data_IF_133653425517
#
_entry.id   IF_133653425517
#
_cell.length_a   1.000
_cell.length_b   1.000
_cell.length_c   1.000
_cell.angle_alpha   90.00
_cell.angle_beta   90.00
_cell.angle_gamma   90.00
#
_symmetry.space_group_name_H-M   'P 1'
#
loop_
_entity.id
_entity.type
_entity.pdbx_description
1 polymer ?
#
# COMPACT_ATOMS: atom_id res chain seq x y z
N UNK A 1 22.50 -25.74 6.02
CA UNK A 1 22.49 -27.06 5.76
C UNK A 1 21.06 -27.37 5.32
N UNK A 2 20.37 -28.21 5.36
CA UNK A 2 19.56 -28.96 4.54
C UNK A 2 19.18 -30.20 5.44
N UNK A 3 17.63 -30.22 6.25
CA UNK A 3 17.43 -31.07 7.05
C UNK A 3 15.35 -32.02 6.45
N UNK A 4 15.32 -33.01 5.83
CA UNK A 4 14.20 -33.56 5.26
C UNK A 4 13.70 -34.20 6.24
N UNK A 5 12.05 -34.17 6.32
CA UNK A 5 11.65 -34.88 7.25
C UNK A 5 9.77 -34.73 7.41
N UNK A 6 9.03 -35.00 8.05
CA UNK A 6 7.47 -34.80 8.53
C UNK A 6 7.67 -33.66 10.16
N UNK A 7 7.14 -32.39 9.82
CA UNK A 7 6.50 -31.93 10.87
C UNK A 7 6.12 -32.74 11.81
N UNK A 8 6.29 -32.47 13.21
CA UNK A 8 5.19 -33.83 13.70
C UNK A 8 4.43 -32.62 15.01
N UNK A 9 4.56 -31.08 14.24
CA UNK A 9 3.94 -30.08 14.78
C UNK A 9 3.52 -29.35 14.16
N UNK A 10 2.44 -28.40 14.40
CA UNK A 10 2.12 -27.11 13.46
C UNK A 10 3.45 -26.29 13.17
N UNK A 11 3.67 -25.91 12.09
CA UNK A 11 4.90 -25.76 11.33
C UNK A 11 4.97 -24.42 11.99
N UNK A 12 3.72 -23.28 12.09
CA UNK A 12 4.12 -22.25 13.15
C UNK A 12 4.80 -22.25 14.62
N UNK A 13 4.43 -23.75 15.09
CA UNK A 13 5.05 -24.12 16.45
C UNK A 13 6.41 -24.81 16.40
N UNK A 14 6.64 -25.65 15.26
CA UNK A 14 7.53 -25.94 14.67
C UNK A 14 8.87 -25.01 14.52
N UNK A 15 8.43 -23.55 13.60
CA UNK A 15 9.47 -22.60 13.72
C UNK A 15 9.58 -22.18 14.92
N UNK A 16 9.06 -22.02 16.19
CA UNK A 16 9.25 -21.27 17.46
C UNK A 16 10.67 -22.23 17.77
N UNK A 17 10.18 -23.73 18.17
CA UNK A 17 11.38 -24.44 18.65
C UNK A 17 12.42 -24.19 17.50
N UNK A 18 12.53 -24.42 16.56
CA UNK A 18 13.80 -24.38 15.75
C UNK A 18 14.50 -22.82 15.82
N UNK A 19 13.69 -21.97 15.96
CA UNK A 19 14.52 -21.15 15.79
C UNK A 19 15.34 -20.63 17.20
N UNK A 20 14.66 -20.81 18.19
CA UNK A 20 15.49 -20.76 19.69
C UNK A 20 16.90 -21.17 19.46
N UNK A 21 16.24 -23.04 18.88
CA UNK A 21 17.45 -23.52 18.91
C UNK A 21 18.84 -22.86 17.97
N UNK A 22 18.32 -22.30 16.80
CA UNK A 22 19.23 -22.26 15.41
C UNK A 22 19.64 -20.42 15.78
N UNK A 23 19.35 -20.06 16.69
CA UNK A 23 19.51 -18.64 17.09
C UNK A 23 21.06 -18.93 17.74
N UNK A 24 21.54 -19.76 18.66
CA UNK A 24 22.75 -19.71 19.24
C UNK A 24 23.90 -19.96 17.96
N UNK A 25 23.57 -20.54 17.24
CA UNK A 25 24.53 -21.15 15.91
C UNK A 25 24.54 -19.90 14.65
N UNK A 26 23.50 -18.67 14.99
CA UNK A 26 24.29 -17.70 14.17
C UNK A 26 22.93 -17.91 12.90
N UNK A 27 22.19 -18.55 12.78
CA UNK A 27 21.48 -19.63 11.69
C UNK A 27 19.92 -19.15 11.86
N UNK A 28 19.45 -18.89 10.53
CA UNK A 28 17.98 -18.85 10.70
C UNK A 28 17.24 -20.08 10.20
N UNK A 29 15.93 -20.09 10.21
CA UNK A 29 15.63 -21.62 9.32
C UNK A 29 14.26 -21.17 8.79
N UNK A 30 14.20 -22.01 7.39
CA UNK A 30 13.74 -21.78 6.49
C UNK A 30 12.79 -22.88 6.15
N UNK A 31 11.22 -22.83 6.61
CA UNK A 31 10.38 -24.27 6.49
C UNK A 31 9.73 -23.83 4.84
N UNK A 32 9.70 -25.25 4.15
CA UNK A 32 9.48 -24.96 2.70
C UNK A 32 8.20 -26.35 2.42
N UNK A 33 7.36 -26.66 1.71
CA UNK A 33 6.87 -27.90 1.04
C UNK A 33 8.16 -28.41 0.25
N UNK A 34 7.99 -29.70 -0.06
CA UNK A 34 9.15 -29.97 -1.30
C UNK A 34 7.92 -30.34 -2.10
N UNK A 35 8.85 -29.85 -3.10
CA UNK A 35 8.57 -29.76 -4.57
C UNK A 35 8.95 -30.91 -5.46
N UNK A 36 9.37 -31.64 -5.38
CA UNK A 36 10.28 -33.01 -5.69
C UNK A 36 9.05 -34.03 -5.08
N UNK A 37 8.37 -35.21 -5.59
CA UNK A 37 7.67 -36.09 -5.57
C UNK A 37 9.07 -37.43 -5.72
N UNK A 38 10.00 -37.05 -5.55
CA UNK A 38 11.28 -38.56 -5.43
C UNK A 38 10.02 -39.56 -4.33
N UNK A 39 11.05 -40.86 -4.80
CA UNK A 39 10.14 -42.09 -4.39
C UNK A 39 10.07 -42.52 -3.21
N UNK A 40 10.46 -41.20 -1.76
CA UNK A 40 9.44 -41.52 -0.57
C UNK A 40 8.45 -40.03 -0.33
N UNK A 41 7.60 -39.88 -1.09
CA UNK A 41 6.21 -39.18 -1.20
C UNK A 41 6.47 -38.11 -0.77
N UNK A 42 5.37 -36.83 -0.83
CA UNK A 42 5.45 -35.71 0.12
C UNK A 42 5.92 -34.94 1.56
N UNK A 43 6.29 -34.44 1.49
CA UNK A 43 7.01 -33.88 2.48
C UNK A 43 7.46 -32.60 3.11
N UNK A 44 8.05 -32.06 3.89
CA UNK A 44 8.76 -30.94 4.31
C UNK A 44 9.84 -30.73 4.64
N UNK A 45 10.44 -29.53 4.28
CA UNK A 45 12.17 -28.97 4.26
C UNK A 45 12.34 -28.25 5.19
N UNK A 46 13.53 -28.19 6.23
CA UNK A 46 14.21 -26.80 6.80
C UNK A 46 15.46 -26.71 6.25
N UNK A 47 15.74 -25.70 6.23
CA UNK A 47 16.48 -25.43 5.65
C UNK A 47 17.37 -24.21 6.34
N UNK A 48 18.69 -24.86 6.79
CA UNK A 48 19.50 -23.45 7.61
C UNK A 48 19.88 -22.37 6.73
N UNK A 49 19.78 -21.25 7.06
CA UNK A 49 20.13 -19.78 6.72
C UNK A 49 21.25 -19.19 7.58
N UNK A 50 22.40 -19.38 6.48
CA UNK A 50 23.76 -18.33 7.34
C UNK A 50 23.46 -17.18 7.82
N UNK A 51 22.21 -16.78 8.21
CA UNK A 51 21.92 -15.66 8.19
C UNK A 51 21.20 -15.31 9.50
N UNK A 52 21.25 -14.40 10.23
CA UNK A 52 20.26 -13.83 11.22
C UNK A 52 20.38 -12.25 10.88
N UNK A 53 18.55 -12.16 10.71
CA UNK A 53 18.52 -10.66 10.26
C UNK A 53 18.46 -10.04 11.70
N UNK A 54 19.14 -8.75 11.81
CA UNK A 54 19.34 -7.82 12.92
C UNK A 54 18.86 -7.07 13.15
N UNK A 55 18.26 -6.03 14.26
CA UNK A 55 17.12 -5.17 14.34
C UNK A 55 17.71 -4.18 13.10
N UNK A 56 16.32 -3.54 12.38
CA UNK A 56 16.75 -2.59 11.70
C UNK A 56 17.37 -1.13 12.83
N UNK A 57 18.51 -0.61 11.89
CA UNK A 57 19.43 0.72 12.37
C UNK A 57 17.96 1.86 12.28
N UNK A 58 17.47 2.37 13.38
CA UNK A 58 16.42 3.38 13.33
C UNK A 58 17.44 4.82 13.17
N UNK A 59 17.53 5.10 12.19
CA UNK A 59 18.18 6.57 12.17
C UNK A 59 16.61 7.63 12.06
N UNK A 60 16.71 8.19 13.58
CA UNK A 60 15.60 9.04 13.64
C UNK A 60 15.65 10.47 13.36
N UNK A 61 17.22 10.57 13.43
CA UNK A 61 17.29 12.14 12.77
C UNK A 61 16.85 12.02 11.17
N UNK A 62 17.16 10.91 10.38
CA UNK A 62 16.97 11.06 9.00
C UNK A 62 15.03 11.17 8.67
N UNK A 63 14.91 10.28 9.93
CA UNK A 63 13.27 10.28 9.62
C UNK A 63 12.36 11.53 10.36
N UNK A 64 12.69 12.45 10.77
CA UNK A 64 12.92 13.55 11.39
C UNK A 64 12.62 14.76 10.04
N UNK A 65 14.16 14.81 9.89
CA UNK A 65 14.18 15.69 8.98
C UNK A 65 13.43 15.39 7.58
N UNK A 66 13.56 13.95 7.27
CA UNK A 66 12.38 13.88 5.90
C UNK A 66 11.12 14.16 6.14
N UNK A 67 10.87 14.17 7.04
CA UNK A 67 9.18 14.06 7.33
C UNK A 67 8.68 15.39 7.35
N UNK A 68 10.15 16.55 8.06
CA UNK A 68 9.72 17.88 8.01
C UNK A 68 9.61 18.29 6.44
N UNK A 69 10.73 18.00 6.07
CA UNK A 69 10.92 18.05 4.24
C UNK A 69 9.44 17.60 3.95
N UNK A 70 9.06 16.84 4.26
CA UNK A 70 7.37 16.68 3.61
C UNK A 70 6.45 17.52 4.08
N UNK A 71 6.35 17.84 5.23
CA UNK A 71 5.37 18.66 5.50
C UNK A 71 5.93 20.00 5.17
N UNK A 72 6.84 20.38 4.59
CA UNK A 72 6.62 21.94 3.91
C UNK A 72 6.74 21.71 2.53
N UNK A 73 7.20 20.78 1.72
CA UNK A 73 6.59 20.66 0.81
C UNK A 73 4.94 20.05 0.02
N UNK A 74 4.26 20.10 1.46
CA UNK A 74 3.04 19.49 0.84
C UNK A 74 2.08 20.62 1.55
N UNK A 75 2.54 21.39 2.26
CA UNK A 75 2.05 23.01 2.49
C UNK A 75 2.03 23.59 1.44
N UNK A 76 3.30 23.77 0.89
CA UNK A 76 3.81 24.54 -0.66
C UNK A 76 2.31 24.13 -1.35
N UNK A 77 2.24 22.73 -1.76
CA UNK A 77 1.47 22.40 -2.69
C UNK A 77 -0.29 22.40 -2.56
N UNK A 78 -0.40 22.64 -1.01
CA UNK A 78 -1.93 22.68 -0.49
C UNK A 78 -2.20 24.32 -0.64
N UNK A 79 -1.12 25.06 -0.64
CA UNK A 79 -1.18 26.40 -0.77
C UNK A 79 -1.72 27.31 -1.76
N UNK A 80 -0.94 25.87 -3.59
CA UNK A 80 -1.73 26.09 -4.60
C UNK A 80 -2.78 25.33 -5.24
N UNK A 81 -3.82 25.23 -3.88
CA UNK A 81 -4.87 24.61 -4.19
C UNK A 81 -5.58 25.44 -3.99
N UNK A 82 -5.78 26.90 -3.54
CA UNK A 82 -6.45 27.78 -3.06
C UNK A 82 -7.45 28.04 -4.19
N UNK A 83 -8.40 28.84 -4.40
CA UNK A 83 -9.50 28.85 -5.80
C UNK A 83 -9.09 30.56 -6.08
N UNK A 84 -8.82 30.89 -7.33
CA UNK A 84 -8.86 32.15 -8.14
C UNK A 84 -7.26 32.06 -7.81
N UNK A 85 -6.33 31.61 -7.78
CA UNK A 85 -5.01 31.79 -7.61
C UNK A 85 -4.04 32.51 -9.74
N UNK A 86 -4.03 33.04 -9.42
CA UNK A 86 -3.21 33.58 -10.69
C UNK A 86 -1.52 33.81 -10.57
N UNK A 87 -0.74 33.31 -9.27
CA UNK A 87 0.09 33.47 -9.06
C UNK A 87 0.35 32.42 -7.76
N UNK A 88 1.77 31.95 -7.96
CA UNK A 88 2.57 31.20 -7.12
C UNK A 88 2.40 31.59 -6.03
N UNK A 89 1.33 31.37 -4.86
CA UNK A 89 0.86 31.45 -3.38
C UNK A 89 2.71 30.95 -2.50
N UNK A 90 2.56 31.96 -1.97
CA UNK A 90 3.87 31.76 -1.26
C UNK A 90 3.35 31.50 0.57
N UNK A 91 1.99 31.65 0.47
CA UNK A 91 1.61 31.75 2.07
C UNK A 91 1.03 29.99 2.20
N UNK A 92 2.02 29.45 3.00
CA UNK A 92 2.04 27.96 3.30
C UNK A 92 0.79 27.76 4.58
N UNK A 93 0.48 28.71 5.21
CA UNK A 93 -0.48 28.47 6.18
C UNK A 93 -1.94 27.73 5.20
N UNK A 94 -1.92 28.34 4.04
CA UNK A 94 -2.97 28.23 3.49
C UNK A 94 -3.21 26.57 2.86
N UNK A 95 -1.74 25.95 2.90
CA UNK A 95 -1.91 24.46 2.87
C UNK A 95 -2.17 23.51 3.58
N UNK A 96 -2.55 24.53 5.22
CA UNK A 96 -2.75 23.47 5.94
C UNK A 96 -3.96 22.30 5.75
N UNK A 97 -4.84 23.11 5.50
CA UNK A 97 -6.00 21.74 5.71
C UNK A 97 -5.78 20.51 4.70
N UNK A 98 -5.48 20.76 3.28
CA UNK A 98 -4.82 19.41 2.51
C UNK A 98 -3.51 18.70 3.02
N UNK A 99 -2.63 19.44 3.61
CA UNK A 99 -1.52 19.13 4.50
C UNK A 99 -1.93 18.17 5.68
N UNK A 100 -2.80 18.67 6.38
CA UNK A 100 -2.86 18.14 7.64
C UNK A 100 -3.72 16.56 7.55
N UNK A 101 -4.75 17.12 6.43
CA UNK A 101 -5.77 16.07 5.84
C UNK A 101 -4.57 14.48 5.15
N UNK A 102 -3.83 15.12 4.18
CA UNK A 102 -2.67 13.77 3.61
C UNK A 102 -1.93 13.16 4.57
N UNK A 103 -1.66 13.80 5.51
CA UNK A 103 -0.29 13.63 6.41
C UNK A 103 -0.98 12.70 7.77
N UNK A 104 -2.09 13.03 7.88
CA UNK A 104 -3.13 12.08 8.73
C UNK A 104 -3.21 10.89 8.32
N UNK A 105 -3.66 10.74 6.65
CA UNK A 105 -4.14 9.21 6.15
C UNK A 105 -2.68 8.66 5.97
N UNK A 106 -1.75 9.76 5.31
CA UNK A 106 -0.34 8.42 5.55
C UNK A 106 -0.01 8.14 6.37
N UNK A 107 0.30 9.12 7.58
CA UNK A 107 1.00 8.53 8.64
C UNK A 107 0.03 7.01 9.29
N UNK A 108 -0.80 7.36 9.06
CA UNK A 108 -2.28 6.11 9.69
C UNK A 108 -1.76 4.78 8.73
N UNK A 109 -1.69 4.93 7.31
CA UNK A 109 -1.11 3.58 6.79
C UNK A 109 -0.17 3.23 7.06
N UNK A 110 0.55 4.13 7.24
CA UNK A 110 2.37 3.42 7.76
C UNK A 110 2.79 3.07 8.89
N UNK A 111 1.74 3.97 9.64
CA UNK A 111 1.82 3.67 11.54
C UNK A 111 0.91 2.16 11.41
N UNK A 112 0.01 1.86 10.83
CA UNK A 112 -0.91 0.53 10.69
C UNK A 112 0.22 -0.27 10.02
N UNK A 113 0.84 -0.43 9.62
CA UNK A 113 2.13 -1.63 9.22
C UNK A 113 3.27 -1.57 10.05
N UNK A 114 3.46 -0.14 10.74
CA UNK A 114 5.06 -0.26 12.07
C UNK A 114 4.23 -1.06 12.85
N UNK A 115 2.56 -0.92 13.65
CA UNK A 115 2.39 -1.44 15.01
C UNK A 115 2.05 -2.70 14.64
N UNK A 116 1.12 -2.87 13.46
CA UNK A 116 0.98 -4.56 13.16
C UNK A 116 2.11 -5.35 12.95
N UNK A 117 3.23 -5.25 12.58
CA UNK A 117 4.16 -5.68 12.27
C UNK A 117 5.61 -5.99 13.29
N UNK A 118 5.31 -4.56 14.80
CA UNK A 118 5.80 -4.43 15.92
C UNK A 118 4.93 -5.41 17.22
N UNK A 119 3.80 -5.47 16.84
CA UNK A 119 2.90 -6.54 17.43
C UNK A 119 2.88 -8.24 17.61
N UNK A 120 3.40 -8.30 16.18
CA UNK A 120 4.25 -10.02 15.25
C UNK A 120 5.60 -9.78 15.40
N UNK A 121 6.01 -8.98 16.16
CA UNK A 121 7.56 -9.13 16.82
C UNK A 121 8.59 -9.35 15.31
N UNK A 122 8.07 -8.29 14.11
CA UNK A 122 8.84 -8.59 13.04
C UNK A 122 9.43 -7.16 13.27
N UNK A 123 11.00 -6.97 13.30
CA UNK A 123 11.45 -5.79 13.13
C UNK A 123 11.32 -5.58 12.29
N UNK A 124 10.88 -3.77 12.20
CA UNK A 124 10.75 -2.66 11.58
C UNK A 124 11.65 -1.48 11.55
N UNK A 125 11.52 -0.63 10.43
CA UNK A 125 11.61 0.72 10.65
C UNK A 125 11.03 1.52 11.07
N UNK A 126 11.23 3.21 11.53
CA UNK A 126 10.48 3.70 11.27
C UNK A 126 9.51 4.36 9.65
N UNK A 127 8.69 5.08 9.86
CA UNK A 127 8.21 5.71 8.56
C UNK A 127 8.93 6.74 8.39
N UNK A 128 9.37 6.65 6.82
CA UNK A 128 10.30 7.08 6.27
C UNK A 128 9.29 8.16 4.95
N UNK A 129 9.34 9.39 5.03
CA UNK A 129 7.83 10.23 4.24
C UNK A 129 9.24 10.53 3.09
N UNK A 130 8.77 10.61 1.68
CA UNK A 130 9.21 10.83 1.00
C UNK A 130 8.60 12.55 0.84
N UNK A 131 9.44 13.19 0.15
CA UNK A 131 9.31 15.12 0.06
C UNK A 131 8.96 14.80 -1.52
N UNK A 132 8.49 15.62 -2.09
CA UNK A 132 8.09 16.11 -3.51
C UNK A 132 7.81 17.35 -3.58
N UNK A 133 8.55 18.91 -3.49
CA UNK A 133 8.47 20.10 -3.22
C UNK A 133 7.23 20.84 -4.64
N UNK A 134 7.40 19.83 -5.80
CA UNK A 134 6.94 20.00 -7.43
C UNK A 134 5.83 19.07 -8.01
N UNK A 135 5.26 18.41 -6.54
CA UNK A 135 4.27 17.31 -7.08
C UNK A 135 2.99 17.08 -6.50
N UNK A 136 2.23 17.15 -7.19
CA UNK A 136 0.67 17.44 -7.27
C UNK A 136 -0.08 17.13 -5.42
N UNK A 137 0.76 15.99 -5.08
CA UNK A 137 0.95 16.04 -3.65
C UNK A 137 1.76 16.54 -2.36
N UNK A 138 3.00 17.23 -2.82
CA UNK A 138 3.85 17.45 -2.48
C UNK A 138 4.72 16.14 -1.66
N UNK A 139 4.59 15.28 -1.78
CA UNK A 139 4.82 13.84 -1.37
C UNK A 139 4.93 13.11 -2.12
N UNK A 140 5.67 11.86 -2.29
CA UNK A 140 5.76 10.49 -2.71
C UNK A 140 5.07 9.47 -2.36
N UNK A 141 4.32 9.67 -0.88
CA UNK A 141 4.02 8.90 0.09
C UNK A 141 5.37 8.57 0.99
N UNK A 142 4.92 7.99 2.07
CA UNK A 142 5.71 7.18 2.85
C UNK A 142 6.15 5.47 2.84
N UNK A 143 7.23 5.32 3.68
CA UNK A 143 7.50 3.63 3.61
C UNK A 143 8.03 2.99 4.99
N UNK A 144 7.80 2.13 4.99
CA UNK A 144 8.36 1.23 6.22
C UNK A 144 9.56 0.62 5.05
N UNK A 145 10.63 -0.24 6.10
CA UNK A 145 11.71 -0.96 5.54
C UNK A 145 11.48 -2.05 6.97
N UNK A 146 11.22 -3.20 6.33
CA UNK A 146 11.24 -4.80 6.90
C UNK A 146 12.42 -4.79 7.34
N UNK A 147 13.32 -5.05 8.08
CA UNK A 147 14.76 -5.62 8.09
C UNK A 147 14.90 -7.23 8.24
N UNK A 148 13.30 -7.68 7.96
CA UNK A 148 13.40 -9.46 7.93
C UNK A 148 12.34 -9.72 7.19
N UNK A 149 12.69 -11.04 6.66
CA UNK A 149 11.37 -11.99 5.89
C UNK A 149 9.99 -11.94 6.91
N UNK A 150 8.94 -11.70 6.31
CA UNK A 150 7.67 -11.76 7.33
C UNK A 150 7.91 -13.63 7.32
N UNK A 151 7.45 -13.98 9.34
CA UNK A 151 7.74 -15.07 9.37
C UNK A 151 7.13 -16.46 8.95
N UNK A 152 5.55 -15.83 8.20
CA UNK A 152 4.58 -16.76 7.78
C UNK A 152 3.17 -16.02 6.90
N UNK A 153 2.96 -16.74 6.04
CA UNK A 153 1.50 -16.16 5.03
C UNK A 153 0.43 -15.22 5.93
N UNK A 154 0.57 -16.03 7.34
CA UNK A 154 -0.61 -14.54 8.64
C UNK A 154 -0.11 -14.50 8.51
N UNK A 155 1.50 -13.70 9.25
CA UNK A 155 1.73 -12.21 9.54
C UNK A 155 1.94 -11.37 7.85
N UNK A 156 2.33 -12.26 6.88
CA UNK A 156 2.33 -11.13 5.79
C UNK A 156 0.98 -10.81 5.27
N UNK A 157 -0.08 -11.35 5.51
CA UNK A 157 -1.17 -10.95 5.39
C UNK A 157 -1.88 -10.03 6.57
N UNK A 158 -1.58 -9.85 7.79
CA UNK A 158 -2.06 -9.06 9.19
C UNK A 158 -0.74 -7.51 8.78
N UNK A 159 0.44 -7.84 8.74
CA UNK A 159 0.84 -6.42 8.07
C UNK A 159 0.92 -6.16 6.96
N UNK A 160 0.17 -6.60 5.61
CA UNK A 160 0.06 -6.24 4.56
C UNK A 160 -1.72 -5.66 4.11
N UNK A 161 -2.40 -5.97 5.33
CA UNK A 161 -3.33 -5.28 5.19
C UNK A 161 -3.59 -4.36 6.42
N UNK A 162 -3.07 -3.92 7.29
CA UNK A 162 -3.33 -2.96 8.26
C UNK A 162 -2.77 -1.85 7.92
N UNK A 163 -2.06 -1.57 6.72
CA UNK A 163 -1.97 -0.17 6.50
C UNK A 163 -2.67 0.17 5.80
N UNK A 164 -3.02 -0.06 4.54
CA UNK A 164 -4.47 -0.07 3.58
C UNK A 164 -5.86 -0.05 4.59
N UNK A 165 -5.93 -0.53 5.33
CA UNK A 165 -7.14 -0.55 6.72
C UNK A 165 -7.08 0.92 7.26
N UNK A 166 -5.81 1.27 7.93
CA UNK A 166 -5.85 2.53 8.82
C UNK A 166 -5.88 3.54 8.09
N UNK A 167 -5.11 3.81 7.30
CA UNK A 167 -5.64 4.59 5.93
C UNK A 167 -6.86 4.71 5.48
N UNK A 168 -7.44 3.79 4.90
CA UNK A 168 -8.77 3.90 4.71
C UNK A 168 -9.70 4.85 5.77
N UNK A 169 -9.72 4.10 6.66
CA UNK A 169 -10.50 4.48 8.10
C UNK A 169 -10.45 5.95 8.23
N UNK A 170 -9.37 6.42 8.10
CA UNK A 170 -9.19 7.95 7.98
C UNK A 170 -9.72 8.54 6.17
N UNK A 171 -9.32 8.28 5.14
CA UNK A 171 -9.63 8.58 3.99
C UNK A 171 -11.20 9.20 3.91
N UNK A 172 -11.81 7.90 4.31
CA UNK A 172 -13.03 7.92 4.07
C UNK A 172 -13.87 8.86 4.70
N UNK A 173 -13.55 9.69 6.01
CA UNK A 173 -14.32 10.48 7.02
C UNK A 173 -13.74 11.48 6.42
N UNK A 174 -12.30 11.86 5.72
CA UNK A 174 -11.83 12.88 5.62
C UNK A 174 -12.52 13.47 3.97
N UNK A 175 -12.31 12.33 3.17
CA UNK A 175 -13.03 13.02 2.14
C UNK A 175 -14.52 13.18 1.87
N UNK A 176 -15.01 12.64 3.14
CA UNK A 176 -16.75 13.12 3.25
C UNK A 176 -16.72 14.42 4.12
N UNK A 177 -15.96 14.66 4.85
CA UNK A 177 -15.70 16.10 5.02
C UNK A 177 -15.57 16.94 3.77
N UNK A 178 -14.58 16.83 3.19
CA UNK A 178 -13.84 17.16 2.10
C UNK A 178 -15.44 17.68 0.87
N UNK A 179 -15.73 16.84 0.70
CA UNK A 179 -16.69 16.64 -0.29
C UNK A 179 -18.50 17.40 0.02
N UNK A 180 -18.38 17.70 1.64
CA UNK A 180 -19.83 18.26 2.26
C UNK A 180 -19.13 20.07 2.17
N UNK A 181 -18.14 20.01 2.15
CA UNK A 181 -17.40 21.65 2.10
C UNK A 181 -16.51 21.98 0.20
N UNK A 182 -17.28 20.89 -0.51
CA UNK A 182 -17.09 21.13 -2.04
C UNK A 182 -18.51 22.15 -2.85
N UNK A 183 -18.36 22.27 -3.87
CA UNK A 183 -19.66 22.90 -4.32
C UNK A 183 -19.53 22.56 -5.77
N UNK A 184 -20.92 22.11 -6.25
CA UNK A 184 -21.03 21.82 -7.84
C UNK A 184 -21.56 22.95 -8.74
N UNK A 185 -20.30 23.44 -9.73
CA UNK A 185 -20.37 24.28 -10.68
C UNK A 185 -20.35 23.72 -11.75
N UNK A 186 -20.93 24.20 -13.22
CA UNK A 186 -20.62 24.62 -14.29
C UNK A 186 -18.90 23.90 -14.50
N UNK A 187 -18.72 23.14 -15.43
CA UNK A 187 -17.27 22.28 -16.05
C UNK A 187 -16.72 23.91 -16.69
N UNK A 188 -15.40 24.26 -16.01
CA UNK A 188 -14.73 25.20 -17.21
C UNK A 188 -14.73 25.22 -18.34
N UNK A 189 -14.41 26.38 -19.15
CA UNK A 189 -14.75 26.15 -20.51
C UNK A 189 -13.30 25.95 -20.83
N UNK A 190 -12.22 26.38 -20.11
CA UNK A 190 -10.92 26.06 -20.19
C UNK A 190 -10.22 25.03 -19.70
N UNK A 191 -8.78 24.85 -19.79
CA UNK A 191 -7.94 23.91 -19.58
C UNK A 191 -8.54 24.00 -18.20
N UNK A 192 -8.36 22.70 -17.34
CA UNK A 192 -8.62 22.15 -15.89
C UNK A 192 -7.91 20.63 -15.57
N UNK A 193 -7.65 20.08 -14.33
CA UNK A 193 -7.12 19.25 -13.74
C UNK A 193 -8.55 18.38 -13.55
N UNK A 194 -8.73 17.03 -14.10
CA UNK A 194 -9.85 16.25 -13.35
C UNK A 194 -9.59 14.96 -12.62
N UNK A 195 -10.02 15.04 -11.72
CA UNK A 195 -9.24 13.60 -10.61
C UNK A 195 -10.53 12.44 -11.04
N UNK A 196 -9.65 11.46 -11.05
CA UNK A 196 -10.68 9.89 -11.28
C UNK A 196 -11.53 9.63 -10.24
N UNK A 197 -12.42 8.40 -10.70
CA UNK A 197 -13.58 8.27 -10.09
C UNK A 197 -13.39 6.49 -9.66
N UNK A 198 -13.04 6.40 -8.47
CA UNK A 198 -13.06 4.76 -7.60
C UNK A 198 -14.21 4.53 -7.87
N UNK A 199 -14.74 3.37 -7.52
CA UNK A 199 -16.22 3.10 -7.33
C UNK A 199 -16.62 3.75 -5.80
N UNK A 200 -15.68 3.59 -4.69
CA UNK A 200 -15.72 4.33 -3.45
C UNK A 200 -15.98 5.87 -3.90
N UNK A 201 -14.73 6.31 -4.58
CA UNK A 201 -15.27 7.93 -4.52
C UNK A 201 -16.63 8.49 -4.98
N UNK A 202 -17.65 7.66 -6.41
CA UNK A 202 -18.11 7.86 -7.19
C UNK A 202 -19.39 7.74 -6.35
N UNK A 203 -19.05 6.90 -5.28
CA UNK A 203 -20.60 6.22 -4.96
C UNK A 203 -20.75 7.31 -3.60
N UNK A 204 -19.19 7.86 -3.01
CA UNK A 204 -19.67 9.21 -1.83
C UNK A 204 -20.29 10.21 -2.61
N UNK A 205 -19.72 10.72 -3.51
CA UNK A 205 -20.16 11.90 -4.46
C UNK A 205 -21.50 11.55 -4.82
N UNK A 206 -22.09 10.48 -5.39
CA UNK A 206 -23.25 10.37 -5.45
C UNK A 206 -24.48 10.69 -3.99
N UNK A 207 -23.93 9.85 -3.27
CA UNK A 207 -24.51 10.24 -1.69
C UNK A 207 -24.44 11.12 -1.13
N UNK A 208 -23.78 12.16 -1.07
CA UNK A 208 -23.34 13.49 -1.18
C UNK A 208 -24.49 14.33 -1.98
N UNK A 209 -24.45 14.26 -3.50
CA UNK A 209 -24.94 15.48 -4.27
C UNK A 209 -26.28 14.51 -5.55
N UNK A 210 -26.73 13.32 -4.50
CA UNK A 210 -27.55 13.21 -5.76
C UNK A 210 -27.60 13.02 -7.14
N UNK A 211 -26.63 12.82 -7.56
CA UNK A 211 -26.16 12.42 -9.08
C UNK A 211 -24.82 12.61 -9.56
N UNK A 212 -24.72 11.37 -10.78
CA UNK A 212 -23.27 11.04 -10.87
C UNK A 212 -22.45 12.23 -11.18
N UNK A 213 -21.46 11.97 -11.14
CA UNK A 213 -20.21 13.53 -10.82
C UNK A 213 -19.00 12.91 -11.45
N UNK A 214 -18.71 13.69 -12.58
CA UNK A 214 -18.97 14.22 -13.43
C UNK A 214 -20.74 13.99 -14.48
N UNK A 215 -20.90 15.07 -15.29
CA UNK A 215 -21.79 14.83 -15.38
C UNK A 215 -23.03 15.86 -15.47
N UNK A 216 -23.43 15.89 -16.64
CA UNK A 216 -24.72 17.09 -17.10
C UNK A 216 -23.93 18.23 -17.22
N UNK A 217 -22.67 18.25 -17.88
CA UNK A 217 -21.82 19.70 -18.12
C UNK A 217 -21.65 20.05 -16.45
N UNK A 218 -21.56 19.61 -15.78
CA UNK A 218 -21.46 20.13 -14.10
C UNK A 218 -20.83 18.61 -14.01
N UNK A 219 -19.83 19.23 -12.96
CA UNK A 219 -18.58 18.53 -11.70
C UNK A 219 -18.51 19.46 -10.34
N UNK A 220 -18.06 18.96 -9.43
CA UNK A 220 -17.69 18.80 -8.21
C UNK A 220 -16.79 19.36 -8.36
N UNK A 221 -15.97 21.02 -7.64
CA UNK A 221 -14.87 21.33 -7.33
C UNK A 221 -14.70 21.30 -5.93
N UNK A 222 -13.72 20.55 -6.12
CA UNK A 222 -13.43 20.10 -4.78
C UNK A 222 -12.49 20.55 -3.11
N UNK A 223 -12.74 20.68 -2.63
CA UNK A 223 -11.94 21.20 -1.61
C UNK A 223 -10.91 20.55 -1.13
N UNK A 224 -9.86 21.16 -1.21
CA UNK A 224 -8.60 20.73 -0.77
C UNK A 224 -8.68 19.48 0.19
N UNK A 225 -9.62 19.63 1.32
CA UNK A 225 -9.36 18.27 2.36
C UNK A 225 -10.16 17.35 1.71
N UNK A 226 -11.37 17.40 0.73
CA UNK A 226 -11.60 16.48 -0.07
C UNK A 226 -10.42 15.87 -1.34
N UNK A 227 -9.79 16.74 -1.70
CA UNK A 227 -8.42 16.14 -2.81
C UNK A 227 -7.73 15.54 -2.19
N UNK A 228 -7.28 16.04 -0.59
CA UNK A 228 -6.39 14.91 0.05
C UNK A 228 -7.33 13.33 0.50
N UNK A 229 -8.11 13.62 0.69
CA UNK A 229 -8.94 12.29 0.91
C UNK A 229 -9.05 10.85 -0.50
N UNK A 230 -9.19 12.23 -1.35
CA UNK A 230 -9.24 11.26 -3.02
C UNK A 230 -7.72 10.68 -3.14
N UNK A 231 -6.68 11.81 -2.81
CA UNK A 231 -5.13 11.27 -2.80
C UNK A 231 -5.24 9.73 -1.81
N UNK A 232 -5.78 10.01 -0.67
CA UNK A 232 -5.56 8.76 0.24
C UNK A 232 -6.06 7.59 -0.49
N UNK A 233 -6.94 7.78 -0.84
CA UNK A 233 -7.39 7.11 -1.68
C UNK A 233 -6.71 5.88 -2.65
N UNK A 234 -6.73 6.77 -3.49
CA UNK A 234 -5.28 6.94 -4.35
C UNK A 234 -4.41 5.68 -4.01
N UNK A 235 -3.68 6.39 -3.30
CA UNK A 235 -2.20 6.16 -2.24
C UNK A 235 -2.67 4.42 -2.20
N UNK A 236 -3.95 4.32 -1.32
CA UNK A 236 -4.35 3.03 -0.53
C UNK A 236 -4.59 1.62 -2.08
N UNK A 237 -5.34 2.58 -3.19
CA UNK A 237 -5.24 1.51 -4.18
C UNK A 237 -3.49 1.19 -5.26
N UNK A 238 -2.99 2.28 -5.16
CA UNK A 238 -1.72 1.78 -5.52
C UNK A 238 -0.95 0.94 -4.48
N UNK A 239 -1.29 0.89 -3.35
CA UNK A 239 -0.67 0.16 -2.44
C UNK A 239 -1.21 -1.41 -2.61
N UNK A 240 -2.52 -1.10 -2.49
CA UNK A 240 -3.42 -2.28 -3.43
C UNK A 240 -2.99 -3.64 -4.30
N UNK A 241 -2.46 -2.95 -5.42
CA UNK A 241 -2.16 -3.14 -6.47
C UNK A 241 -1.41 -5.05 -6.52
N UNK A 242 -2.27 -6.15 -6.70
CA UNK A 242 -2.10 -7.06 -6.52
C UNK A 242 -0.75 -7.81 -7.08
N UNK A 243 0.80 -6.97 -6.99
CA UNK A 243 1.58 -7.03 -7.50
C UNK A 243 2.99 -7.22 -6.52
N UNK A 244 4.01 -7.46 -7.02
CA UNK A 244 4.89 -7.37 -6.44
C UNK A 244 5.12 -7.65 -4.83
N UNK A 245 6.11 -6.90 -4.50
CA UNK A 245 6.39 -6.06 -3.23
C UNK A 245 5.29 -5.15 -2.74
N UNK A 246 3.89 -4.69 -3.32
CA UNK A 246 2.89 -4.08 -2.65
C UNK A 246 2.59 -4.97 -1.74
N UNK A 247 1.59 -3.83 -0.82
CA UNK A 247 0.73 -4.64 -0.10
C UNK A 247 -0.44 -5.80 -0.87
N UNK A 248 -1.06 -5.47 -1.75
CA UNK A 248 -1.71 -6.15 -2.31
C UNK A 248 -1.19 -7.34 -2.65
N UNK A 249 0.36 -7.40 -3.56
CA UNK A 249 1.28 -8.76 -3.55
C UNK A 249 1.05 -9.29 -2.47
N UNK A 250 1.84 -9.00 -1.19
CA UNK A 250 1.86 -9.80 -0.01
C UNK A 250 -0.10 -10.37 0.33
N UNK A 251 -0.80 -9.65 0.16
CA UNK A 251 -2.36 -10.41 0.13
C UNK A 251 -2.27 -11.23 -0.56
N UNK A 252 -2.56 -10.96 -1.81
CA UNK A 252 -2.21 -12.48 -2.73
C UNK A 252 -1.15 -13.84 -2.51
N UNK A 253 -0.33 -13.43 -2.09
CA UNK A 253 1.10 -14.01 -1.70
C UNK A 253 0.44 -14.75 -1.01
N UNK A 254 -0.13 -14.83 0.39
CA UNK A 254 -0.54 -15.24 1.44
C UNK A 254 -1.96 -16.02 1.24
N UNK A 255 -3.10 -15.76 -0.02
CA UNK A 255 -4.12 -16.37 -0.23
C UNK A 255 -4.17 -17.49 -1.18
N UNK A 256 -3.06 -17.11 -2.73
CA UNK A 256 -2.51 -18.24 -3.74
C UNK A 256 -1.30 -18.73 -3.58
N UNK A 257 -0.22 -18.51 -2.35
CA UNK A 257 0.95 -19.16 -2.00
C UNK A 257 1.86 -18.28 -3.76
N UNK A 258 3.16 -18.85 -3.46
CA UNK A 258 3.72 -18.57 -4.22
C UNK A 258 3.31 -18.61 -6.08
N UNK A 259 3.35 -19.79 -6.05
CA UNK A 259 2.92 -19.86 -7.98
C UNK A 259 1.27 -18.77 -8.16
N UNK A 260 0.33 -18.48 -7.46
CA UNK A 260 -0.35 -17.80 -7.55
C UNK A 260 -0.42 -16.30 -7.81
N UNK A 261 0.41 -16.08 -6.89
CA UNK A 261 0.63 -14.72 -6.80
C UNK A 261 1.59 -14.26 -7.81
N UNK A 262 2.56 -15.34 -8.62
CA UNK A 262 3.58 -15.26 -9.49
C UNK A 262 2.57 -14.90 -10.93
N UNK A 263 1.25 -15.87 -10.76
CA UNK A 263 0.93 -15.62 -12.07
C UNK A 263 0.10 -14.53 -12.07
N UNK A 264 -0.05 -14.06 -10.80
CA UNK A 264 -1.79 -12.72 -10.63
C UNK A 264 -0.68 -11.75 -10.88
N UNK A 265 0.58 -11.89 -10.51
CA UNK A 265 1.85 -10.67 -10.70
C UNK A 265 1.78 -10.08 -12.40
N UNK A 266 1.52 -11.37 -13.29
CA UNK A 266 2.07 -11.42 -14.68
C UNK A 266 0.40 -10.85 -15.44
N UNK A 267 -0.14 -11.08 -15.14
CA UNK A 267 -1.77 -11.14 -15.42
C UNK A 267 -2.28 -9.51 -15.03
N UNK A 268 -1.32 -8.70 -14.00
CA UNK A 268 -1.82 -7.33 -13.40
C UNK A 268 -0.38 -6.61 -14.32
N UNK A 269 0.53 -7.07 -14.17
CA UNK A 269 1.38 -6.45 -15.58
C UNK A 269 0.58 -6.49 -16.62
N UNK A 270 0.20 -7.12 -17.43
CA UNK A 270 -0.42 -6.95 -19.13
C UNK A 270 -1.54 -6.07 -18.41
N UNK A 271 -2.30 -6.17 -17.46
CA UNK A 271 -3.49 -5.39 -17.17
C UNK A 271 -3.18 -3.58 -17.23
N UNK A 272 -1.89 -3.66 -16.04
CA UNK A 272 -0.85 -2.38 -16.55
C UNK A 272 -0.98 -1.63 -17.60
N UNK A 273 -0.03 -2.64 -18.61
CA UNK A 273 0.18 -2.76 -20.07
C UNK A 273 -0.97 -1.86 -20.78
N UNK A 274 -2.10 -2.31 -20.72
CA UNK A 274 -3.80 -2.04 -21.30
C UNK A 274 -3.98 -0.96 -20.76
N UNK A 275 -3.74 -0.29 -19.47
CA UNK A 275 -4.00 0.56 -18.94
C UNK A 275 -3.27 1.74 -19.10
N UNK A 276 -2.16 1.57 -19.82
CA UNK A 276 -1.19 2.68 -20.23
C UNK A 276 -1.59 3.34 -21.24
N UNK A 277 -2.30 2.32 -22.27
CA UNK A 277 -2.83 3.02 -23.55
C UNK A 277 -4.32 4.45 -22.92
N UNK A 278 -4.97 3.91 -21.86
CA UNK A 278 -5.71 4.84 -21.14
C UNK A 278 -5.58 6.07 -20.27
N UNK A 279 -4.18 6.03 -19.88
CA UNK A 279 -3.31 6.84 -18.84
C UNK A 279 -1.72 6.63 -19.13
N UNK A 280 -0.90 7.28 -19.20
CA UNK A 280 0.22 7.06 -19.69
C UNK A 280 1.01 6.90 -18.35
N UNK A 281 0.66 7.65 -17.53
CA UNK A 281 1.80 7.38 -15.77
C UNK A 281 1.46 5.67 -15.33
N UNK A 282 0.91 4.87 -15.89
CA UNK A 282 0.75 3.38 -16.01
C UNK A 282 2.05 2.97 -16.08
N UNK A 283 2.78 3.47 -17.28
CA UNK A 283 3.95 3.28 -17.30
C UNK A 283 5.07 2.99 -16.62
N UNK A 284 4.88 3.97 -15.84
CA UNK A 284 5.94 4.35 -14.73
C UNK A 284 5.70 3.21 -13.61
N UNK A 285 4.34 2.80 -13.71
CA UNK A 285 3.92 1.87 -12.71
C UNK A 285 4.25 0.47 -13.03
N UNK A 286 3.88 0.36 -14.15
CA UNK A 286 4.82 -1.15 -15.03
C UNK A 286 5.92 -1.47 -14.70
N UNK A 287 6.19 -0.06 -14.96
CA UNK A 287 8.30 -0.29 -14.80
C UNK A 287 9.01 -0.65 -13.65
N UNK A 288 8.09 -0.14 -12.23
CA UNK A 288 7.74 -0.22 -10.53
C UNK A 288 7.77 -1.80 -10.33
N UNK A 289 6.53 -1.92 -10.31
CA UNK A 289 6.33 -3.28 -10.45
C UNK A 289 7.01 -4.54 -11.21
N UNK A 290 7.22 -4.58 -12.48
CA UNK A 290 8.05 -5.11 -13.04
C UNK A 290 9.40 -5.72 -12.08
N UNK A 291 10.12 -4.64 -11.91
CA UNK A 291 11.42 -4.26 -11.18
C UNK A 291 11.71 -4.97 -10.01
N UNK A 292 10.33 -4.80 -9.23
CA UNK A 292 10.22 -5.27 -7.81
C UNK A 292 9.46 -6.15 -7.68
N UNK A 293 8.90 -6.97 -8.70
CA UNK A 293 8.16 -8.36 -8.63
C UNK A 293 9.52 -9.03 -8.83
N UNK A 294 10.55 -9.08 -8.89
CA UNK A 294 11.82 -10.05 -9.05
C UNK A 294 12.64 -10.11 -7.30
N UNK A 295 12.00 -9.25 -6.58
CA UNK A 295 12.60 -8.84 -5.34
C UNK A 295 11.76 -9.62 -4.18
N UNK A 296 11.00 -10.61 -4.71
CA UNK A 296 9.27 -11.19 -3.65
C UNK A 296 10.09 -11.81 -2.59
N UNK A 297 10.08 -11.17 -1.54
CA UNK A 297 10.13 -11.55 -0.43
C UNK A 297 9.30 -12.73 0.23
N UNK A 298 10.15 -14.06 0.29
CA UNK A 298 9.39 -15.26 0.42
C UNK A 298 9.62 -15.40 2.30
N UNK A 299 8.20 -15.80 2.77
CA UNK A 299 7.94 -15.77 4.04
C UNK A 299 9.00 -16.87 4.81
N UNK A 300 9.54 -16.87 6.13
CA UNK A 300 10.34 -18.04 6.43
C UNK A 300 9.98 -19.84 6.78
N UNK A 301 8.37 -19.51 6.99
CA UNK A 301 7.67 -20.63 6.79
C UNK A 301 6.61 -20.24 5.98
N UNK A 302 6.82 -21.05 4.76
CA UNK A 302 5.54 -20.74 3.64
C UNK A 302 4.24 -22.02 3.84
N UNK A 303 4.56 -23.19 4.75
CA UNK A 303 3.70 -24.43 5.19
C UNK A 303 2.38 -23.32 5.61
N UNK A 304 2.54 -22.60 6.56
CA UNK A 304 1.45 -22.24 7.66
C UNK A 304 0.47 -21.94 6.50
N UNK A 305 -1.15 -22.55 6.42
CA UNK A 305 -1.83 -22.36 6.17
C UNK A 305 -2.79 -21.14 6.70
N UNK A 306 -3.88 -19.93 5.80
CA UNK A 306 -4.42 -19.38 6.70
C UNK A 306 -5.82 -19.87 7.38
N UNK A 307 -6.03 -19.43 8.50
CA UNK A 307 -7.30 -19.72 9.22
C UNK A 307 -8.42 -18.84 8.25
N UNK A 308 -9.75 -19.49 8.78
CA UNK A 308 -11.02 -18.94 7.67
C UNK A 308 -10.78 -17.69 7.80
N UNK A 309 -11.02 -17.03 9.36
CA UNK A 309 -11.23 -15.64 8.88
C UNK A 309 -10.47 -14.55 8.42
N UNK A 310 -8.91 -15.22 8.30
CA UNK A 310 -7.65 -14.72 7.74
C UNK A 310 -8.00 -14.47 6.08
N UNK A 311 -8.53 -15.69 5.73
CA UNK A 311 -9.09 -15.78 4.36
C UNK A 311 -9.72 -14.77 4.05
N UNK A 312 -11.43 -14.37 4.66
CA UNK A 312 -12.36 -13.57 5.03
C UNK A 312 -11.84 -12.27 4.88
N UNK A 313 -10.42 -12.02 5.74
CA UNK A 313 -10.03 -10.73 5.24
C UNK A 313 -9.22 -10.50 4.23
N UNK A 314 -8.62 -11.35 3.53
CA UNK A 314 -8.03 -11.55 2.30
C UNK A 314 -8.68 -10.81 0.95
N UNK A 315 -9.97 -11.76 1.14
CA UNK A 315 -11.11 -11.94 0.00
C UNK A 315 -11.56 -10.01 0.52
N UNK A 316 -11.54 -9.94 1.94
CA UNK A 316 -12.05 -8.40 1.78
C UNK A 316 -10.93 -7.24 1.45
N UNK A 317 -10.31 -7.49 1.46
CA UNK A 317 -8.49 -6.38 1.06
C UNK A 317 -8.64 -6.49 -0.67
N UNK A 318 -8.84 -7.39 -1.19
CA UNK A 318 -9.70 -7.69 -2.90
C UNK A 318 -10.25 -7.07 -3.11
N UNK A 319 -11.54 -6.81 -2.34
CA UNK A 319 -12.92 -6.07 -2.42
C UNK A 319 -12.51 -4.92 -2.50
N UNK A 320 -12.26 -4.35 -1.10
CA UNK A 320 -11.40 -2.90 -0.90
C UNK A 320 -10.35 -2.03 -2.33
N UNK A 321 -9.29 -3.00 -2.73
CA UNK A 321 -8.80 -2.67 -3.75
C UNK A 321 -9.53 -2.20 -4.77
N UNK A 322 -10.54 -3.33 -5.60
CA UNK A 322 -11.78 -3.25 -6.64
C UNK A 322 -12.35 -1.32 -5.70
N UNK A 323 -12.78 -1.21 -5.31
CA UNK A 323 -13.59 -0.23 -4.38
C UNK A 323 -12.74 0.93 -4.54
N UNK A 324 -11.57 1.06 -4.21
CA UNK A 324 -10.63 2.64 -4.66
C UNK A 324 -9.81 2.64 -5.39
N UNK A 325 -9.22 1.30 -6.35
CA UNK A 325 -8.42 1.63 -7.47
C UNK A 325 -9.43 2.79 -8.75
N UNK A 326 -8.17 3.28 -8.60
CA UNK A 326 -9.21 4.61 -10.29
C UNK A 326 -8.07 4.35 -11.23
N UNK A 327 -8.86 4.07 -12.74
CA UNK A 327 -8.11 2.96 -13.90
C UNK A 327 -7.94 4.79 -13.97
N UNK A 328 -8.08 5.94 -14.05
CA UNK A 328 -7.51 7.36 -14.65
C UNK A 328 -7.30 8.39 -13.65
N UNK A 329 -6.77 8.15 -12.80
CA UNK A 329 -6.01 9.07 -11.49
C UNK A 329 -6.54 10.62 -12.11
N UNK A 330 -5.69 11.18 -13.12
CA UNK A 330 -5.42 12.38 -13.49
C UNK A 330 -5.99 12.80 -14.64
N UNK A 331 -6.84 13.50 -15.12
CA UNK A 331 -6.85 13.50 -16.76
C UNK A 331 -6.71 15.27 -16.81
N UNK A 332 -5.75 15.90 -17.62
CA UNK A 332 -6.33 17.02 -18.16
C UNK A 332 -7.10 17.25 -19.23
N UNK A 333 -8.27 18.29 -19.30
CA UNK A 333 -9.64 18.48 -19.73
C UNK A 333 -8.87 19.91 -20.22
N UNK A 334 -8.85 19.48 -21.40
CA UNK A 334 -8.95 20.62 -22.76
C UNK A 334 -9.98 21.85 -22.92
#
# INVERSE_FOLDING_TARGET
MRLRGRLRVPSDEAYDRLAERFRPLGVTPLLRKRQDGGHYGGGEEVLALPVTFARARQRVGLALLLFGLTVLSSLFAGAQMVEGLTETNWNLPDGLPFTASLLAILAAHEFGHYLMARRLGSPTSLPYFIPMPFGPFGTLGAFISMSAPPRNRRHLLAIGAAGPLAGLVLAAPILWLGLSLSHVLPQPASNYMLEGNSLLYASLKFAMFGKWLPGGGEDVFIHSIAFAGWAGLLVTGLNLIPAGQLDGGHIVYALLGRRGARTVTWIVLAALAGLSFLWNGWILWLGLVFLFSRLQDMPLDDITELKRSQRLLAVAMVVVFLLVFTPIPLTLVP
#
